data_IF_608257663560
#
_entry.id   IF_608257663560
#
_cell.length_a   1.000
_cell.length_b   1.000
_cell.length_c   1.000
_cell.angle_alpha   90.00
_cell.angle_beta   90.00
_cell.angle_gamma   90.00
#
_symmetry.space_group_name_H-M   'P 1'
#
loop_
_entity.id
_entity.type
_entity.pdbx_description
1 polymer ?
#
# COMPACT_ATOMS: atom_id res chain seq x y z
N UNK A 1 20.10 -7.15 -6.20
CA UNK A 1 18.75 -6.50 -5.53
C UNK A 1 17.82 -5.53 -6.38
N UNK A 2 16.73 -5.77 -6.74
CA UNK A 2 15.85 -4.81 -7.28
C UNK A 2 15.62 -3.86 -5.89
N UNK A 3 15.15 -2.73 -6.38
CA UNK A 3 14.37 -2.05 -5.54
C UNK A 3 13.83 -1.75 -4.92
N UNK A 4 12.48 -2.60 -5.65
CA UNK A 4 11.21 -3.26 -5.03
C UNK A 4 11.84 -4.21 -4.09
N UNK A 5 12.38 -5.05 -4.03
CA UNK A 5 12.78 -6.24 -3.18
C UNK A 5 13.31 -5.19 -1.87
N UNK A 6 14.10 -4.44 -1.80
CA UNK A 6 15.04 -3.80 -1.02
C UNK A 6 13.23 -2.82 -0.26
N UNK A 7 12.80 -2.29 -0.88
CA UNK A 7 11.72 -2.00 0.16
C UNK A 7 10.49 -2.89 0.88
N UNK A 8 10.54 -3.62 0.16
CA UNK A 8 9.62 -4.97 0.72
C UNK A 8 10.10 -5.73 1.40
N UNK A 9 11.87 -5.45 2.03
CA UNK A 9 12.17 -6.37 2.76
C UNK A 9 12.69 -5.13 4.34
N UNK A 10 12.58 -3.62 3.88
CA UNK A 10 12.52 -2.99 5.12
C UNK A 10 11.48 -2.28 5.87
N UNK A 11 10.11 -3.29 4.69
CA UNK A 11 9.03 -3.02 5.71
C UNK A 11 8.23 -4.16 6.06
N UNK A 12 9.37 -5.20 6.12
CA UNK A 12 9.04 -6.74 6.72
C UNK A 12 7.18 -7.00 5.83
N UNK A 13 7.27 -7.06 4.77
CA UNK A 13 6.31 -7.45 4.01
C UNK A 13 6.87 -9.05 3.21
N UNK A 14 7.88 -9.43 3.23
CA UNK A 14 8.68 -10.25 1.96
C UNK A 14 7.81 -11.54 2.57
N UNK A 15 8.17 -12.10 3.63
CA UNK A 15 7.27 -13.07 4.13
C UNK A 15 6.07 -13.48 3.76
N UNK A 16 5.11 -11.86 4.26
CA UNK A 16 3.81 -12.30 3.70
C UNK A 16 3.75 -12.26 1.91
N UNK A 17 4.25 -11.71 1.51
CA UNK A 17 3.62 -11.91 -0.15
C UNK A 17 4.67 -12.96 -0.63
N UNK A 18 5.64 -13.83 -0.34
CA UNK A 18 5.93 -15.24 -0.57
C UNK A 18 4.76 -16.36 -0.02
N UNK A 19 4.26 -16.38 1.12
CA UNK A 19 3.42 -16.66 1.77
C UNK A 19 1.87 -17.07 0.48
N UNK A 20 1.45 -15.35 0.41
CA UNK A 20 0.60 -15.78 -0.34
C UNK A 20 0.69 -15.81 -1.91
N UNK A 21 2.02 -15.31 -2.06
CA UNK A 21 2.13 -16.90 -3.78
C UNK A 21 2.54 -17.69 -3.85
N UNK A 22 3.06 -18.60 -2.65
CA UNK A 22 2.86 -20.34 -2.76
C UNK A 22 1.48 -20.46 -2.33
N UNK A 23 0.60 -19.92 -1.37
CA UNK A 23 -0.65 -20.51 -1.54
C UNK A 23 -1.29 -20.09 -2.52
N UNK A 24 -1.58 -19.12 -3.57
CA UNK A 24 -1.91 -19.29 -4.93
C UNK A 24 -1.59 -20.49 -5.60
N UNK A 25 -0.03 -20.54 -5.93
CA UNK A 25 0.42 -21.45 -6.57
C UNK A 25 -0.45 -22.52 -6.43
N UNK A 26 -0.58 -23.28 -4.95
CA UNK A 26 -1.19 -24.49 -4.78
C UNK A 26 -2.13 -24.30 -4.59
N UNK A 27 -3.55 -23.30 -4.89
CA UNK A 27 -4.92 -23.52 -5.05
C UNK A 27 -5.47 -23.16 -3.44
N UNK A 28 -4.19 -22.84 -2.71
CA UNK A 28 -4.75 -22.85 -0.98
C UNK A 28 -5.41 -21.12 -0.80
N UNK A 29 -6.19 -20.79 -1.14
CA UNK A 29 -6.52 -19.00 -1.12
C UNK A 29 -7.79 -19.29 0.24
N UNK A 30 -8.15 -20.19 -0.10
CA UNK A 30 -9.40 -20.41 1.14
C UNK A 30 -8.66 -19.74 2.86
N UNK A 31 -9.46 -18.82 3.38
CA UNK A 31 -9.85 -18.47 4.52
C UNK A 31 -7.69 -17.15 4.88
N UNK A 32 -7.41 -16.65 3.47
CA UNK A 32 -7.17 -15.89 3.35
C UNK A 32 -7.64 -14.07 3.76
N UNK A 33 -6.74 -13.58 4.37
CA UNK A 33 -7.41 -12.47 5.42
C UNK A 33 -6.46 -10.97 4.53
N UNK A 34 -6.92 -10.62 3.36
CA UNK A 34 -6.06 -9.96 2.44
C UNK A 34 -6.45 -8.82 2.82
N UNK A 35 -7.95 -8.71 3.64
CA UNK A 35 -7.80 -7.07 4.28
C UNK A 35 -7.22 -6.56 4.82
N UNK A 36 -6.66 -7.19 5.67
CA UNK A 36 -6.11 -7.29 6.54
C UNK A 36 -4.95 -6.63 6.39
N UNK A 37 -4.18 -7.50 5.14
CA UNK A 37 -2.53 -7.36 5.11
C UNK A 37 -2.82 -5.86 4.55
N UNK A 38 -3.82 -5.97 3.22
CA UNK A 38 -4.33 -4.15 2.87
C UNK A 38 -3.75 -3.00 3.63
N UNK A 39 -4.51 -3.12 4.76
CA UNK A 39 -4.43 -1.91 5.60
C UNK A 39 -3.04 -1.75 6.82
N UNK A 40 -2.64 -3.17 6.87
CA UNK A 40 -1.64 -3.03 7.70
C UNK A 40 -0.91 -1.90 7.37
N UNK A 41 -0.29 -1.18 8.82
CA UNK A 41 0.61 0.22 8.56
C UNK A 41 1.99 -0.24 7.69
N UNK A 42 2.38 -1.56 7.94
CA UNK A 42 3.84 -1.89 6.78
C UNK A 42 3.21 -1.72 5.53
N UNK A 43 2.42 -2.18 4.90
CA UNK A 43 1.85 -2.43 3.45
C UNK A 43 1.56 -0.88 2.79
N UNK A 44 0.91 0.10 4.24
CA UNK A 44 0.78 1.61 4.04
C UNK A 44 1.91 2.30 3.57
N UNK A 45 2.62 1.88 4.29
CA UNK A 45 3.87 2.51 4.18
C UNK A 45 5.02 2.30 2.84
N UNK A 46 4.82 0.86 2.80
CA UNK A 46 5.64 0.43 1.69
C UNK A 46 4.69 0.80 0.42
N UNK A 47 3.75 0.67 0.21
CA UNK A 47 3.12 1.80 -0.98
C UNK A 47 2.92 3.23 -0.89
N UNK A 48 3.03 3.99 -0.13
CA UNK A 48 3.70 5.41 -0.29
C UNK A 48 5.08 5.06 -0.75
N UNK A 49 6.15 4.16 -0.30
CA UNK A 49 7.59 4.58 -0.77
C UNK A 49 7.44 4.46 -2.37
N UNK A 50 6.76 3.60 -2.31
CA UNK A 50 6.61 2.53 -3.90
C UNK A 50 6.17 3.97 -5.01
N UNK A 51 4.62 4.69 -4.85
CA UNK A 51 4.23 5.59 -4.75
C UNK A 51 4.88 6.58 -5.26
N UNK A 52 5.66 7.04 -4.31
CA UNK A 52 6.50 8.44 -3.87
C UNK A 52 7.98 8.27 -5.05
N UNK A 53 8.26 7.26 -5.08
CA UNK A 53 9.12 6.55 -6.42
C UNK A 53 8.91 6.61 -7.67
N UNK A 54 7.37 6.34 -8.31
CA UNK A 54 7.38 6.62 -9.51
C UNK A 54 7.23 7.78 -10.04
N UNK A 55 7.34 7.89 -11.03
CA UNK A 55 7.97 9.23 -12.28
C UNK A 55 6.39 10.10 -12.29
N UNK A 56 5.18 9.22 -12.08
CA UNK A 56 3.95 10.18 -12.00
C UNK A 56 3.57 10.78 -10.42
N UNK A 57 4.59 10.20 -9.54
CA UNK A 57 4.04 10.68 -8.38
C UNK A 57 3.68 12.31 -7.82
N UNK A 58 3.90 12.99 -8.94
CA UNK A 58 3.66 14.21 -8.49
C UNK A 58 2.38 15.16 -9.71
N UNK A 59 1.96 13.88 -10.34
CA UNK A 59 0.85 13.98 -11.06
C UNK A 59 -0.71 14.26 -9.94
N UNK A 60 -0.99 15.62 -10.35
CA UNK A 60 -2.48 15.49 -9.22
C UNK A 60 -3.35 14.97 -9.81
N UNK A 61 -4.59 13.98 -9.27
CA UNK A 61 -5.45 13.14 -9.46
C UNK A 61 -6.92 14.50 -9.49
N UNK A 62 -7.83 13.78 -9.98
CA UNK A 62 -8.98 14.87 -10.34
C UNK A 62 -9.46 15.64 -9.23
N UNK A 63 -8.69 15.38 -8.20
CA UNK A 63 -8.83 16.22 -6.24
C UNK A 63 -7.78 17.04 -6.60
N UNK A 64 -6.81 17.10 -7.51
CA UNK A 64 -5.88 17.98 -7.26
C UNK A 64 -4.71 17.68 -6.45
N UNK A 65 -4.78 16.47 -5.78
CA UNK A 65 -4.07 16.17 -4.74
C UNK A 65 -2.88 15.31 -5.19
N UNK A 66 -1.89 15.48 -4.79
CA UNK A 66 -0.58 14.58 -5.26
C UNK A 66 0.50 13.97 -4.35
N UNK A 67 0.96 13.48 -4.14
CA UNK A 67 1.83 12.41 -3.21
C UNK A 67 2.36 13.19 -2.22
N UNK A 68 2.90 14.62 -2.39
CA UNK A 68 3.49 15.71 -1.85
C UNK A 68 2.74 16.15 -0.47
N UNK A 69 1.66 16.06 -0.41
CA UNK A 69 0.82 15.78 0.74
C UNK A 69 0.57 15.09 1.38
N UNK A 70 0.92 14.13 1.13
CA UNK A 70 1.51 13.08 2.57
C UNK A 70 2.91 12.88 2.87
N UNK A 71 3.28 13.87 2.16
CA UNK A 71 5.06 13.88 2.53
C UNK A 71 4.91 14.68 3.83
N UNK A 72 4.28 15.90 3.80
CA UNK A 72 3.73 16.96 5.07
C UNK A 72 3.28 16.44 5.99
N UNK A 73 2.39 15.86 5.80
CA UNK A 73 1.62 15.42 6.92
C UNK A 73 2.16 13.62 8.12
N UNK A 74 1.53 14.09 9.26
CA UNK A 74 2.22 13.24 9.88
C UNK A 74 1.70 11.21 9.87
N UNK A 75 2.81 10.59 9.68
CA UNK A 75 2.81 9.19 9.28
C UNK A 75 1.51 8.78 9.55
N UNK A 76 1.29 8.57 11.09
CA UNK A 76 -0.20 8.07 11.77
C UNK A 76 -1.23 8.47 11.16
N UNK A 77 -1.33 9.84 10.85
CA UNK A 77 -2.53 10.83 10.34
C UNK A 77 -2.82 10.21 8.97
N UNK A 78 -2.15 10.30 7.94
CA UNK A 78 -2.07 9.41 6.58
C UNK A 78 -2.68 8.25 6.53
N UNK A 79 -1.71 7.30 7.82
CA UNK A 79 -2.07 5.67 7.72
C UNK A 79 -3.31 5.86 8.46
N UNK A 80 -4.41 6.83 9.28
CA UNK A 80 -5.53 6.44 9.82
C UNK A 80 -6.28 7.09 8.87
N UNK A 81 -6.17 7.78 7.69
CA UNK A 81 -7.01 8.47 6.62
C UNK A 81 -7.08 7.59 5.48
N UNK A 82 -6.18 7.08 5.29
CA UNK A 82 -6.58 5.90 4.18
C UNK A 82 -7.26 4.35 4.95
N UNK A 83 -7.17 4.06 5.87
CA UNK A 83 -7.50 3.23 6.71
C UNK A 83 -9.41 3.78 6.40
N UNK A 84 -9.67 5.10 6.86
CA UNK A 84 -10.98 5.52 6.97
C UNK A 84 -11.49 5.11 5.03
N UNK A 85 -10.68 5.69 4.70
CA UNK A 85 -11.06 5.28 3.16
C UNK A 85 -11.24 4.25 2.82
N UNK A 86 -10.73 3.11 3.64
CA UNK A 86 -10.90 1.85 2.95
C UNK A 86 -11.83 1.05 3.99
N UNK A 87 -12.49 1.57 5.11
CA UNK A 87 -13.37 1.00 5.95
C UNK A 87 -14.80 1.04 5.17
N UNK A 88 -14.56 1.81 4.29
CA UNK A 88 -15.97 1.96 3.76
C UNK A 88 -16.22 2.40 2.44
N UNK A 89 -15.54 2.03 1.32
CA UNK A 89 -14.83 2.62 0.21
C UNK A 89 -15.91 2.99 -0.57
N UNK A 90 -15.53 3.58 -1.55
CA UNK A 90 -16.41 4.79 -1.95
C UNK A 90 -15.82 5.26 -3.46
N UNK A 91 -15.62 4.75 -4.54
CA UNK A 91 -14.61 5.02 -5.71
C UNK A 91 -14.94 6.53 -5.90
N UNK A 92 -13.65 7.48 -5.89
CA UNK A 92 -14.00 8.98 -6.74
C UNK A 92 -14.21 8.81 -7.87
N UNK A 93 -14.60 9.69 -8.78
CA UNK A 93 -14.99 10.30 -10.16
C UNK A 93 -13.89 10.25 -10.52
N UNK A 94 -13.99 9.64 -11.86
CA UNK A 94 -12.70 9.68 -12.98
C UNK A 94 -13.32 10.78 -14.01
#
# INVERSE_FOLDING_TARGET
MSTALRHTEYYGMQDIFDDLYERSKNNATKGLRLYEHIISKNNILLAFRNIKANTGSKTAGTNGITIDKYKIENVDEYIDEIRKALKNYKPQTV
#
